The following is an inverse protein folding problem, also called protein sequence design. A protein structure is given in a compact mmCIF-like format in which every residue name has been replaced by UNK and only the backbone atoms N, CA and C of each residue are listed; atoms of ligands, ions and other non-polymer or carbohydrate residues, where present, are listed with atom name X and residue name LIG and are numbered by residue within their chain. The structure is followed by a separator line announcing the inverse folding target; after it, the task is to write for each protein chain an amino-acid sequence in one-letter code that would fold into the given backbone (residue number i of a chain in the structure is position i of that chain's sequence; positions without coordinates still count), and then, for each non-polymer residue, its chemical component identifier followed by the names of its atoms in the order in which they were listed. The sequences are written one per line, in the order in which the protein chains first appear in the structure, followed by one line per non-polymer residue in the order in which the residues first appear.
data_IF_192637016430
#
_entry.id   IF_192637016430
#
_cell.length_a   1.000
_cell.length_b   1.000
_cell.length_c   1.000
_cell.angle_alpha   90.00
_cell.angle_beta   90.00
_cell.angle_gamma   90.00
#
_symmetry.space_group_name_H-M   'P 1'
#
loop_
_entity.id
_entity.type
_entity.pdbx_description
1 polymer ?
#
# COMPACT_ATOMS: atom_id res chain seq x y z
N UNK A 1 16.54 32.29 -5.91
CA UNK A 1 16.44 30.60 -6.79
C UNK A 1 15.84 29.10 -5.74
N UNK A 2 14.78 28.75 -6.42
CA UNK A 2 13.60 27.51 -5.18
C UNK A 2 15.26 26.61 -5.40
N UNK A 3 15.70 25.75 -4.94
CA UNK A 3 16.26 24.41 -4.82
C UNK A 3 15.07 23.39 -4.85
N UNK A 4 14.77 22.70 -5.80
CA UNK A 4 14.32 21.87 -6.03
C UNK A 4 14.66 20.49 -5.26
N UNK A 5 14.45 19.75 -4.23
CA UNK A 5 14.67 18.95 -2.98
C UNK A 5 14.16 17.67 -3.51
N UNK A 6 15.17 16.43 -3.57
CA UNK A 6 13.79 15.37 -4.21
C UNK A 6 13.08 15.29 -3.04
N UNK A 7 12.17 14.64 -3.31
CA UNK A 7 10.86 13.75 -2.34
C UNK A 7 11.15 13.54 -1.28
N UNK A 8 11.79 12.18 -1.83
CA UNK A 8 12.82 11.59 -0.45
C UNK A 8 13.36 11.67 0.86
N UNK A 9 14.57 13.03 0.30
CA UNK A 9 15.70 13.51 1.19
C UNK A 9 14.48 14.51 2.00
N UNK A 10 13.54 15.00 1.24
CA UNK A 10 12.51 15.98 2.55
C UNK A 10 12.05 15.18 3.38
N UNK A 11 11.59 13.72 3.07
CA UNK A 11 10.37 13.26 3.47
C UNK A 11 11.77 12.45 4.89
N UNK A 12 12.82 12.15 4.74
CA UNK A 12 13.55 11.73 5.34
C UNK A 12 14.44 12.67 6.82
N UNK A 13 14.20 13.82 6.18
CA UNK A 13 14.43 15.07 6.78
C UNK A 13 13.48 14.98 7.99
N UNK A 14 12.21 15.29 7.12
CA UNK A 14 10.95 15.09 8.55
C UNK A 14 10.64 14.18 9.54
N UNK A 15 10.89 12.75 8.85
CA UNK A 15 10.75 11.61 9.56
C UNK A 15 11.62 11.58 10.64
N UNK A 16 13.39 11.97 10.13
CA UNK A 16 14.27 12.31 11.51
C UNK A 16 14.02 13.12 12.24
N UNK A 17 13.08 14.31 12.45
CA UNK A 17 12.99 15.19 13.10
C UNK A 17 11.73 14.86 14.13
N UNK A 18 10.84 13.87 13.68
CA UNK A 18 9.59 13.28 14.58
C UNK A 18 9.49 11.83 14.12
N UNK A 19 9.81 11.08 15.84
CA UNK A 19 9.96 9.86 15.87
C UNK A 19 8.33 9.32 15.75
N UNK A 20 7.49 9.94 15.88
CA UNK A 20 6.09 9.37 16.20
C UNK A 20 5.37 9.76 15.06
N UNK A 21 5.49 10.94 13.96
CA UNK A 21 5.62 11.00 12.80
C UNK A 21 6.13 10.11 11.73
N UNK A 22 7.68 9.45 12.09
CA UNK A 22 7.61 7.68 11.17
C UNK A 22 7.08 6.60 12.04
N UNK A 23 6.01 6.60 13.17
CA UNK A 23 5.84 5.65 13.31
C UNK A 23 4.31 6.12 12.77
N UNK A 24 3.56 6.82 12.74
CA UNK A 24 2.34 6.96 11.93
C UNK A 24 2.30 7.41 10.45
N UNK A 25 3.67 7.37 10.07
CA UNK A 25 4.15 7.12 8.43
C UNK A 25 3.84 5.51 8.39
N UNK A 26 4.84 4.59 8.92
CA UNK A 26 4.58 3.09 8.81
C UNK A 26 3.38 2.59 9.07
N UNK A 27 2.37 2.91 9.98
CA UNK A 27 1.21 2.86 10.41
C UNK A 27 0.07 2.51 9.38
N UNK A 28 0.79 3.93 7.93
CA UNK A 28 -0.53 4.22 6.90
C UNK A 28 0.22 3.41 6.19
N UNK A 29 1.42 3.40 6.19
CA UNK A 29 1.90 2.38 5.05
C UNK A 29 1.54 1.26 4.77
N UNK A 30 1.08 0.53 6.39
CA UNK A 30 0.60 -0.76 6.54
C UNK A 30 -0.89 -0.87 6.39
N UNK A 31 -1.41 -0.08 6.39
CA UNK A 31 -2.86 -0.07 6.39
C UNK A 31 -3.30 0.28 4.50
N UNK A 32 -2.48 0.89 3.93
CA UNK A 32 -1.99 0.74 2.51
C UNK A 32 -2.33 -0.33 1.88
N UNK A 33 -1.10 -1.13 2.18
CA UNK A 33 -0.57 -2.76 2.07
C UNK A 33 -1.94 -3.41 2.23
N UNK A 34 -2.58 -3.58 3.27
CA UNK A 34 -3.81 -3.96 3.92
C UNK A 34 -5.11 -4.25 2.36
N UNK A 35 -5.45 -3.10 1.78
CA UNK A 35 -6.14 -2.90 0.73
C UNK A 35 -5.30 -2.83 -0.70
N UNK A 36 -4.40 -2.67 -0.88
CA UNK A 36 -3.73 -2.63 -2.15
C UNK A 36 -2.65 -3.81 -2.83
N UNK A 37 -2.12 -4.35 -1.35
CA UNK A 37 -1.16 -5.57 -1.30
C UNK A 37 -0.16 -5.08 -2.32
N UNK A 38 0.78 -3.70 -1.86
CA UNK A 38 1.65 -2.97 -2.30
C UNK A 38 3.01 -3.51 -1.75
N UNK A 39 4.06 -4.74 -1.87
CA UNK A 39 4.99 -5.19 -1.00
C UNK A 39 6.35 -3.70 -1.06
N UNK A 40 6.02 -3.22 -2.54
CA UNK A 40 7.63 -2.30 -3.18
C UNK A 40 7.11 -0.97 -2.02
N UNK A 41 5.69 -0.82 -2.15
CA UNK A 41 5.25 0.52 -1.05
C UNK A 41 6.02 0.57 0.55
N UNK A 42 5.73 -0.87 1.04
CA UNK A 42 5.78 -0.81 2.12
C UNK A 42 7.45 -1.47 2.53
N UNK A 43 8.35 -1.78 1.28
CA UNK A 43 9.85 -2.03 1.64
C UNK A 43 10.42 -0.45 1.16
N UNK A 44 9.67 0.42 0.74
CA UNK A 44 10.64 1.71 0.44
C UNK A 44 9.58 2.24 1.54
N UNK A 45 8.79 2.30 2.35
CA UNK A 45 8.65 3.26 3.42
C UNK A 45 9.57 2.82 4.64
N UNK A 46 9.48 1.15 4.87
CA UNK A 46 10.88 0.98 5.81
C UNK A 46 12.20 1.35 5.43
N UNK A 47 12.73 1.52 4.58
CA UNK A 47 13.62 2.20 3.85
C UNK A 47 14.10 3.43 4.16
N UNK A 48 12.95 4.62 4.04
CA UNK A 48 13.17 6.02 4.63
C UNK A 48 13.08 5.65 6.38
N UNK A 49 11.88 5.25 6.97
CA UNK A 49 12.02 5.60 8.44
C UNK A 49 13.55 4.81 8.93
N UNK A 50 14.59 3.99 7.92
CA UNK A 50 15.54 3.23 8.79
C UNK A 50 16.68 3.81 8.40
N UNK A 51 16.55 4.83 7.00
CA UNK A 51 17.34 5.90 6.73
C UNK A 51 17.49 7.20 7.29
N UNK A 52 16.19 7.58 8.05
CA UNK A 52 15.65 8.83 8.78
C UNK A 52 16.38 8.51 10.53
N UNK A 53 16.38 6.86 11.11
CA UNK A 53 16.89 6.71 12.29
C UNK A 53 18.44 6.21 12.45
N UNK A 54 19.15 6.99 11.33
CA UNK A 54 20.52 6.54 11.22
C UNK A 54 20.91 5.47 10.36
N UNK A 55 19.64 4.84 9.50
CA UNK A 55 20.42 3.90 8.51
C UNK A 55 20.87 2.64 8.59
N UNK A 56 21.13 1.95 7.67
CA UNK A 56 20.75 0.08 7.68
C UNK A 56 22.11 0.06 8.54
N UNK A 57 23.11 0.14 8.77
CA UNK A 57 24.67 0.23 9.81
C UNK A 57 24.00 0.49 11.19
N UNK A 58 23.24 1.33 11.92
CA UNK A 58 22.88 1.36 12.68
C UNK A 58 21.31 0.60 13.09
N UNK A 59 20.87 -0.12 12.56
CA UNK A 59 20.05 -0.97 12.66
C UNK A 59 20.35 -2.21 12.64
N UNK A 60 21.31 -2.57 11.74
CA UNK A 60 22.17 -4.32 11.85
C UNK A 60 22.69 -4.27 13.40
N UNK A 61 23.40 -2.84 13.99
CA UNK A 61 23.87 -2.84 15.08
C UNK A 61 23.14 -3.19 16.53
N UNK A 62 21.55 -2.65 16.34
CA UNK A 62 20.76 -3.13 17.51
C UNK A 62 20.08 -4.12 17.65
N UNK A 63 19.90 -4.68 15.95
CA UNK A 63 18.98 -5.89 15.66
C UNK A 63 20.07 -7.25 15.85
N UNK A 64 21.47 -6.71 15.58
CA UNK A 64 22.87 -8.40 15.41
C UNK A 64 22.53 -8.63 14.40
N UNK A 65 22.01 -8.12 13.14
CA UNK A 65 21.72 -8.99 12.01
C UNK A 65 23.11 -8.51 10.81
N UNK A 66 22.92 -9.34 10.18
CA UNK A 66 24.03 -9.01 9.20
C UNK A 66 23.32 -8.20 8.14
N UNK A 67 24.61 -7.08 7.92
CA UNK A 67 23.82 -6.27 6.88
C UNK A 67 23.71 -6.17 5.37
N UNK A 68 24.22 -6.98 4.95
CA UNK A 68 23.79 -7.41 3.32
C UNK A 68 22.40 -8.28 4.01
N UNK A 69 22.32 -8.97 4.33
CA UNK A 69 21.44 -9.56 4.77
C UNK A 69 19.35 -9.10 5.00
N UNK A 70 19.99 -7.69 5.54
CA UNK A 70 19.02 -6.60 5.99
C UNK A 70 18.66 -5.88 4.62
N UNK A 71 20.10 -5.60 3.84
CA UNK A 71 19.91 -4.67 2.69
C UNK A 71 19.31 -5.70 1.45
N UNK A 72 19.35 -7.25 1.00
CA UNK A 72 18.73 -8.13 0.11
C UNK A 72 17.09 -8.03 0.59
N UNK A 73 16.96 -8.08 1.71
CA UNK A 73 15.37 -8.56 2.05
C UNK A 73 14.88 -6.50 1.91
N UNK A 74 15.34 -5.70 2.32
CA UNK A 74 15.15 -4.32 2.00
C UNK A 74 15.25 -4.04 0.16
N UNK A 75 15.48 -4.66 -0.65
CA UNK A 75 16.03 -4.48 -2.13
C UNK A 75 14.93 -5.26 -2.51
N UNK A 76 14.43 -6.86 -1.76
CA UNK A 76 13.68 -7.49 -2.37
C UNK A 76 12.10 -6.65 -2.92
N UNK A 77 11.49 -6.33 -4.17
CA UNK A 77 10.34 -6.06 -4.02
C UNK A 77 9.42 -7.10 -3.49
N UNK A 78 9.55 -8.08 -2.59
CA UNK A 78 8.51 -8.31 -2.22
C UNK A 78 7.93 -8.04 -0.80
N UNK A 79 7.20 -8.98 -0.33
CA UNK A 79 6.92 -8.19 1.18
C UNK A 79 7.58 -9.03 2.24
N UNK A 80 8.75 -8.21 3.56
CA UNK A 80 9.27 -9.02 4.41
C UNK A 80 9.02 -10.09 5.36
N UNK A 81 9.57 -10.89 5.12
CA UNK A 81 9.05 -11.98 5.98
C UNK A 81 8.91 -11.09 7.42
N UNK A 82 7.13 -11.79 8.35
CA UNK A 82 6.88 -11.37 9.89
C UNK A 82 8.09 -11.49 10.91
N UNK A 83 9.17 -11.99 10.53
CA UNK A 83 9.91 -12.48 11.70
C UNK A 83 11.39 -11.39 11.38
N UNK A 84 11.20 -11.11 10.02
CA UNK A 84 11.86 -9.82 9.55
C UNK A 84 11.38 -8.50 10.27
N UNK A 85 10.01 -8.57 9.75
CA UNK A 85 9.34 -7.12 10.16
C UNK A 85 9.35 -6.71 11.28
N UNK A 86 8.92 -7.64 12.58
CA UNK A 86 8.57 -7.95 14.10
C UNK A 86 10.48 -7.33 14.38
N UNK A 87 11.42 -7.70 14.15
CA UNK A 87 12.81 -7.43 14.34
C UNK A 87 13.21 -6.03 13.97
N UNK A 88 12.40 -5.70 12.93
CA UNK A 88 13.03 -3.96 12.06
C UNK A 88 11.74 -3.44 13.05
N UNK A 89 10.48 -3.63 13.05
CA UNK A 89 10.18 -2.64 14.59
C UNK A 89 10.34 -2.80 15.62
N UNK A 90 11.24 -3.54 16.12
CA UNK A 90 10.96 -3.96 17.48
C UNK A 90 12.70 -3.04 17.60
N UNK A 91 13.16 -2.92 17.08
CA UNK A 91 14.57 -1.90 16.43
C UNK A 91 14.38 -0.76 16.10
N UNK A 92 13.48 -0.13 15.67
CA UNK A 92 12.19 1.14 15.91
C UNK A 92 11.46 1.46 17.24
N UNK A 93 11.13 0.47 18.16
CA UNK A 93 10.58 1.00 18.93
C UNK A 93 9.15 0.53 18.90
N UNK A 94 8.45 -0.26 18.14
CA UNK A 94 7.40 -0.67 17.73
C UNK A 94 6.59 -1.66 17.48
N UNK A 95 5.48 -2.53 17.75
CA UNK A 95 5.30 -3.73 17.63
C UNK A 95 4.29 -3.93 16.65
N UNK A 96 4.17 -4.70 16.50
CA UNK A 96 2.80 -5.26 15.75
C UNK A 96 1.64 -5.61 16.49
N UNK A 97 0.74 -4.91 16.35
CA UNK A 97 -0.89 -5.37 17.10
C UNK A 97 -1.79 -5.83 16.23
N UNK A 98 -2.62 -6.84 16.56
CA UNK A 98 -3.85 -7.79 15.94
C UNK A 98 -5.03 -6.50 16.46
N UNK A 99 -5.31 -6.43 15.42
CA UNK A 99 -6.78 -5.35 15.68
C UNK A 99 -7.79 -5.98 14.80
N UNK A 100 -9.37 -5.66 15.57
CA UNK A 100 -10.52 -6.31 14.35
C UNK A 100 -10.44 -5.03 13.78
N UNK A 101 -11.23 -5.94 12.20
CA UNK A 101 -11.65 -4.90 11.26
C UNK A 101 -12.50 -4.70 11.48
N UNK A 102 -12.84 -3.17 11.62
CA UNK A 102 -14.05 -2.46 11.58
C UNK A 102 -14.76 -2.79 10.53
N UNK A 103 -15.93 -3.64 10.83
CA UNK A 103 -16.28 -4.17 9.87
C UNK A 103 -17.68 -3.15 9.13
N UNK A 104 -17.11 -2.23 8.33
CA UNK A 104 -17.82 -1.40 7.52
C UNK A 104 -18.60 -2.42 6.23
N UNK A 105 -19.90 -2.98 7.01
CA UNK A 105 -20.41 -3.57 5.96
C UNK A 105 -19.93 -4.57 4.80
N UNK A 106 -19.42 -5.51 4.78
CA UNK A 106 -18.88 -6.48 3.98
C UNK A 106 -20.16 -7.29 3.61
N UNK A 107 -21.73 -7.07 4.29
CA UNK A 107 -22.68 -7.11 3.61
C UNK A 107 -23.95 -6.58 2.95
N UNK A 108 -23.47 -5.55 2.60
CA UNK A 108 -24.35 -4.59 1.91
C UNK A 108 -23.69 -4.91 0.14
N UNK A 109 -23.33 -5.92 -0.66
CA UNK A 109 -23.61 -6.02 -1.61
C UNK A 109 -24.29 -7.33 -1.90
N UNK A 110 -25.46 -7.67 -1.12
CA UNK A 110 -26.55 -8.05 -1.60
C UNK A 110 -27.59 -6.83 -2.61
N UNK A 111 -27.35 -6.46 -3.58
CA UNK A 111 -27.94 -5.46 -4.42
C UNK A 111 -28.88 -6.37 -4.61
N UNK A 112 -29.87 -6.21 -3.95
CA UNK A 112 -31.33 -6.21 -4.54
C UNK A 112 -31.56 -6.17 -5.78
N UNK A 113 -31.39 -7.21 -6.85
CA UNK A 113 -31.58 -7.20 -8.31
C UNK A 113 -33.47 -6.78 -8.55
N UNK A 114 -34.03 -5.54 -7.73
CA UNK A 114 -35.01 -5.72 -8.46
C UNK A 114 -35.49 -6.47 -10.12
N UNK A 115 -35.81 -7.07 -9.91
CA UNK A 115 -35.91 -8.02 -11.36
C UNK A 115 -37.64 -7.25 -12.10
N UNK A 116 -37.38 -6.27 -12.15
CA UNK A 116 -38.44 -5.20 -12.98
C UNK A 116 -37.76 -4.78 -14.18
N UNK A 117 -36.97 -5.37 -14.81
CA UNK A 117 -36.65 -5.17 -16.21
C UNK A 117 -38.29 -5.71 -17.02
N UNK A 118 -39.19 -4.81 -17.72
CA UNK A 118 -40.35 -5.25 -18.17
C UNK A 118 -39.76 -6.32 -19.72
N UNK A 119 -40.31 -6.76 -20.37
CA UNK A 119 -40.19 -7.67 -21.50
C UNK A 119 -40.08 -6.71 -22.79
N UNK A 120 -38.58 -6.86 -23.42
CA UNK A 120 -38.59 -5.92 -24.69
C UNK A 120 -39.65 -6.48 -25.36
N UNK A 121 -40.99 -5.42 -25.57
CA UNK A 121 -41.75 -5.36 -27.10
C UNK A 121 -41.42 -6.04 -27.99
N UNK A 122 -41.58 -6.96 -28.78
CA UNK A 122 -41.03 -7.41 -29.62
C UNK A 122 -41.10 -6.10 -31.30
N UNK A 123 -40.16 -6.01 -31.86
CA UNK A 123 -39.80 -5.00 -32.80
C UNK A 123 -40.27 -6.20 -33.68
N UNK A 124 -41.63 -5.61 -34.48
CA UNK A 124 -42.07 -6.24 -36.05
C UNK A 124 -41.32 -6.24 -36.42
N UNK A 125 -40.23 -6.79 -37.13
CA UNK A 125 -39.84 -7.24 -38.56
C UNK A 125 -40.95 -7.60 -39.39
N UNK A 126 -40.86 -6.28 -40.43
CA UNK A 126 -41.11 -6.75 -41.93
C UNK A 126 -41.04 -5.51 -42.47
N UNK A 127 -40.86 -6.10 -43.85
CA UNK A 127 -39.82 -5.53 -44.90
C UNK A 127 -40.19 -4.33 -46.10
N UNK A 128 -39.25 -4.53 -46.88
CA UNK A 128 -39.58 -3.63 -48.17
C UNK A 128 -39.43 -2.29 -48.16
N UNK A 129 -38.78 -1.35 -49.50
CA UNK A 129 -38.14 -1.70 -50.81
C UNK A 129 -37.33 -0.86 -51.11
N UNK A 130 -36.63 -0.88 -52.33
CA UNK A 130 -35.97 -0.55 -53.29
C UNK A 130 -35.58 1.24 -53.13
N UNK A 131 -34.36 2.03 -53.38
CA UNK A 131 -34.09 2.48 -55.14
C UNK A 131 -32.50 3.08 -54.63
N UNK A 132 -32.24 2.69 -55.27
CA UNK A 132 -31.22 3.27 -56.82
C UNK A 132 -31.03 4.91 -56.60
N UNK A 133 -29.42 5.45 -56.52
CA UNK A 133 -29.16 6.67 -57.29
C UNK A 133 -27.83 6.31 -57.33
N UNK A 134 -26.97 5.93 -58.46
CA UNK A 134 -26.01 6.49 -59.62
C UNK A 134 -25.06 7.02 -59.05
#
# INVERSE_FOLDING_TARGET
MRKLRKWRDVLIEDLAADHDAAIGFLQAVLADYQIYANPGALVSALRAVIDAQGGLSELAKQTGMDPQTLLEVLSCETAPRVDMLVTILTALGCRLSIEPIENKDFRSACVEVDTRVAPPEAIKSDPALATDNK
#
